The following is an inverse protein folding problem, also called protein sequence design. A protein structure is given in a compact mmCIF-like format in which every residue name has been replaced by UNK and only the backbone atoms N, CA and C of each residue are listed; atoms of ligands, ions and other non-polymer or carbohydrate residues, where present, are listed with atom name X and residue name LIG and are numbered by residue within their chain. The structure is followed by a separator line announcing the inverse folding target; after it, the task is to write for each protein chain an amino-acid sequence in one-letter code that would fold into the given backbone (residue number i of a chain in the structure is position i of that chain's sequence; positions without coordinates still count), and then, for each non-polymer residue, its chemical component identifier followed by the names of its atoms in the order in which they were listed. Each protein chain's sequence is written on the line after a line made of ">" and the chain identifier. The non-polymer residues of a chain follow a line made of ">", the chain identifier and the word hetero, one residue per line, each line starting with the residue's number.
data_IF_920949807428
#
_entry.id   IF_920949807428
#
_cell.length_a   1.000
_cell.length_b   1.000
_cell.length_c   1.000
_cell.angle_alpha   90.00
_cell.angle_beta   90.00
_cell.angle_gamma   90.00
#
_symmetry.space_group_name_H-M   'P 1'
#
loop_
_entity.id
_entity.type
_entity.pdbx_description
1 polymer ?
#
# COMPACT_ATOMS: atom_id res chain seq x y z
N UNK A 1 22.50 -28.51 -2.39
CA UNK A 1 21.69 -27.61 -3.84
C UNK A 1 22.19 -26.13 -3.45
N UNK A 2 23.30 -25.53 -4.16
CA UNK A 2 23.68 -24.47 -4.23
C UNK A 2 22.41 -23.50 -4.12
N UNK A 3 21.03 -23.28 -4.68
CA UNK A 3 19.64 -22.85 -4.24
C UNK A 3 19.78 -21.98 -3.23
N UNK A 4 20.03 -23.33 -2.09
CA UNK A 4 19.89 -22.40 -0.60
C UNK A 4 20.88 -21.25 -0.42
N UNK A 5 21.91 -21.32 -0.98
CA UNK A 5 22.97 -19.96 -1.23
C UNK A 5 22.83 -18.81 -2.06
N UNK A 6 21.67 -19.03 -2.91
CA UNK A 6 20.88 -18.02 -3.49
C UNK A 6 19.77 -17.30 -2.85
N UNK A 7 20.13 -17.40 -2.20
CA UNK A 7 18.16 -16.59 -1.23
C UNK A 7 19.08 -15.11 -1.54
N UNK A 8 17.43 -14.58 -2.21
CA UNK A 8 17.43 -13.22 -2.83
C UNK A 8 16.45 -12.35 -1.86
N UNK A 9 17.57 -10.70 -1.48
CA UNK A 9 17.01 -9.71 -0.84
C UNK A 9 16.05 -9.22 -1.86
N UNK A 10 15.10 -9.13 -1.81
CA UNK A 10 13.61 -8.41 -2.57
C UNK A 10 13.03 -7.67 -1.98
N UNK A 11 12.66 -6.19 -2.68
CA UNK A 11 11.92 -5.38 -1.92
C UNK A 11 10.71 -4.92 -3.14
N UNK A 12 9.28 -5.24 -2.81
CA UNK A 12 8.36 -5.14 -3.58
C UNK A 12 8.00 -3.79 -3.46
N UNK A 13 6.89 -3.07 -3.77
CA UNK A 13 6.75 -1.82 -3.92
C UNK A 13 5.26 -1.60 -5.14
N UNK A 14 4.32 -1.02 -4.63
CA UNK A 14 2.98 -0.90 -6.07
C UNK A 14 3.12 0.83 -6.30
N UNK A 15 2.35 0.88 -7.45
CA UNK A 15 1.69 2.20 -7.34
C UNK A 15 1.44 2.97 -6.24
N UNK A 16 1.48 3.97 -5.47
CA UNK A 16 0.93 4.34 -4.31
C UNK A 16 -0.44 5.01 -4.66
N UNK A 17 -1.49 4.25 -3.76
CA UNK A 17 -2.68 5.03 -4.04
C UNK A 17 -3.03 6.49 -3.67
N UNK A 18 -3.46 7.60 -4.51
CA UNK A 18 -3.93 8.76 -4.08
C UNK A 18 -5.14 8.69 -2.49
N UNK A 19 -4.21 9.76 -2.10
CA UNK A 19 -5.38 9.77 -0.42
C UNK A 19 -6.09 10.84 -0.72
N UNK A 20 -7.22 10.53 -1.59
CA UNK A 20 -8.34 11.82 -1.54
C UNK A 20 -9.83 10.61 -1.45
N UNK A 21 -9.83 9.33 -1.98
CA UNK A 21 -10.99 8.95 -1.66
C UNK A 21 -10.33 7.30 -1.37
N UNK A 22 -11.64 6.68 -1.27
CA UNK A 22 -11.98 4.93 -1.15
C UNK A 22 -11.31 4.72 -2.59
N UNK A 23 -10.75 3.18 -2.10
CA UNK A 23 -9.81 2.03 -3.47
C UNK A 23 -10.65 1.63 -3.98
N UNK A 24 -10.80 1.38 -4.98
CA UNK A 24 -11.33 0.94 -6.59
C UNK A 24 -10.88 -0.49 -6.76
N UNK A 25 -11.55 -1.48 -7.50
CA UNK A 25 -11.17 -2.74 -7.74
C UNK A 25 -9.73 -2.80 -8.51
N UNK A 26 -9.44 -1.14 -9.59
CA UNK A 26 -8.23 -1.75 -10.18
C UNK A 26 -6.59 -1.71 -8.90
N UNK A 27 -7.17 -0.71 -7.91
CA UNK A 27 -5.73 -0.50 -6.42
C UNK A 27 -5.98 -2.19 -6.29
N UNK A 28 -7.20 -3.02 -5.50
CA UNK A 28 -7.15 -3.78 -4.92
C UNK A 28 -6.15 -4.75 -5.78
N UNK A 29 -6.79 -4.99 -7.09
CA UNK A 29 -5.88 -5.85 -7.88
C UNK A 29 -4.87 -6.00 -8.41
N UNK A 30 -4.16 -4.74 -8.40
CA UNK A 30 -2.85 -4.64 -8.26
C UNK A 30 -2.10 -4.91 -6.57
N UNK A 31 -2.38 -4.62 -5.50
CA UNK A 31 -2.09 -5.60 -4.55
C UNK A 31 -2.43 -6.53 -4.44
N UNK A 32 -3.36 -7.71 -4.73
CA UNK A 32 -3.67 -8.54 -4.97
C UNK A 32 -2.77 -9.58 -5.99
N UNK A 33 -2.00 -8.96 -6.38
CA UNK A 33 -1.19 -9.65 -7.34
C UNK A 33 0.05 -9.60 -6.43
N UNK A 34 0.39 -8.39 -6.36
CA UNK A 34 1.64 -7.92 -5.30
C UNK A 34 1.91 -8.70 -4.71
N UNK A 35 0.89 -9.14 -3.83
CA UNK A 35 0.71 -9.87 -2.32
C UNK A 35 1.34 -11.13 -2.85
N UNK A 36 0.40 -12.13 -3.51
CA UNK A 36 0.25 -13.60 -4.00
C UNK A 36 2.21 -13.86 -4.58
N UNK A 37 2.58 -12.33 -5.49
CA UNK A 37 3.88 -12.75 -5.64
C UNK A 37 4.87 -12.94 -4.62
N UNK A 38 4.43 -11.67 -3.45
CA UNK A 38 5.52 -11.76 -2.68
C UNK A 38 5.59 -12.66 -1.61
N UNK A 39 4.21 -13.32 -1.51
CA UNK A 39 4.06 -14.90 -0.66
C UNK A 39 4.97 -15.84 -1.00
N UNK A 40 5.00 -16.12 -2.36
CA UNK A 40 5.43 -16.93 -3.49
C UNK A 40 6.81 -17.21 -3.41
N UNK A 41 7.81 -15.76 -3.69
CA UNK A 41 8.66 -15.26 -3.37
C UNK A 41 9.61 -16.22 -1.89
N UNK A 42 8.67 -15.58 -0.60
CA UNK A 42 8.57 -16.09 0.93
C UNK A 42 9.04 -18.06 1.47
N UNK A 43 8.00 -18.31 0.34
CA UNK A 43 7.58 -19.45 0.11
C UNK A 43 9.05 -20.67 -0.08
N UNK A 44 8.99 -20.04 -1.23
CA UNK A 44 10.96 -20.39 -2.06
C UNK A 44 11.93 -20.16 -1.54
N UNK A 45 11.71 -19.15 -0.19
CA UNK A 45 12.82 -19.22 0.77
C UNK A 45 13.73 -18.00 0.57
N UNK A 46 13.44 -16.76 -0.41
CA UNK A 46 13.76 -15.19 -0.59
C UNK A 46 13.70 -14.58 0.91
N UNK A 47 14.22 -13.74 0.94
CA UNK A 47 13.95 -12.83 2.05
C UNK A 47 12.75 -11.14 0.80
N UNK A 48 11.04 -11.49 1.34
CA UNK A 48 11.16 -10.38 0.66
C UNK A 48 10.37 -9.78 1.29
N UNK A 49 10.70 -8.03 1.30
CA UNK A 49 9.80 -7.27 2.26
C UNK A 49 8.98 -6.26 1.24
N UNK A 50 7.53 -6.24 1.40
CA UNK A 50 6.97 -5.59 0.66
C UNK A 50 6.11 -4.69 1.07
N UNK A 51 6.48 -3.37 1.03
CA UNK A 51 6.30 -1.90 1.66
C UNK A 51 5.06 -1.30 0.50
N UNK A 52 4.25 -0.74 0.76
CA UNK A 52 3.63 0.90 -0.04
C UNK A 52 3.29 1.78 1.12
N UNK A 53 2.58 2.74 0.67
CA UNK A 53 2.12 4.17 1.41
C UNK A 53 1.37 4.52 0.58
N UNK A 54 1.20 5.58 1.05
CA UNK A 54 -0.18 6.46 0.36
C UNK A 54 0.41 8.10 -0.37
N UNK A 55 0.12 8.26 -1.72
CA UNK A 55 0.60 9.74 -2.09
C UNK A 55 -0.59 10.48 -1.43
N UNK A 56 0.15 11.59 -0.58
CA UNK A 56 -0.79 12.31 0.30
C UNK A 56 -0.67 14.00 -0.20
N UNK A 57 -0.02 13.99 -1.08
CA UNK A 57 0.48 15.39 -1.67
C UNK A 57 -0.38 16.22 -2.72
N UNK A 58 -0.84 17.36 -2.90
CA UNK A 58 -1.69 17.72 -3.99
C UNK A 58 -2.66 18.80 -3.82
N UNK A 59 -2.67 19.18 -4.92
CA UNK A 59 -4.30 20.29 -4.66
C UNK A 59 -5.30 19.52 -4.84
N UNK A 60 -5.51 18.30 -5.16
CA UNK A 60 -6.94 17.32 -5.37
C UNK A 60 -7.13 17.24 -3.62
N UNK A 61 -6.56 16.77 -2.90
CA UNK A 61 -6.54 16.82 -1.51
C UNK A 61 -7.25 17.57 -0.76
N UNK A 62 -6.21 18.87 -0.96
CA UNK A 62 -6.71 20.10 -0.14
C UNK A 62 -8.33 20.84 -0.90
N UNK A 63 -8.55 20.48 -2.44
CA UNK A 63 -9.57 20.79 -2.25
C UNK A 63 -10.90 19.34 -1.82
N UNK A 64 -10.34 18.82 -1.50
CA UNK A 64 -11.33 17.47 -1.09
C UNK A 64 -11.34 17.80 0.40
N UNK A 65 -10.24 17.96 1.40
CA UNK A 65 -10.65 18.43 2.19
C UNK A 65 -11.45 19.65 2.70
N UNK A 66 -11.35 20.74 1.79
CA UNK A 66 -12.61 21.45 2.10
C UNK A 66 -13.62 21.44 1.90
N UNK A 67 -13.83 20.12 0.55
CA UNK A 67 -15.42 20.05 0.07
C UNK A 67 -16.29 19.32 1.59
N UNK A 68 -14.96 18.42 2.32
CA UNK A 68 -15.51 17.77 3.53
C UNK A 68 -15.60 17.96 4.74
N UNK A 69 -15.43 19.80 4.33
CA UNK A 69 -15.27 20.48 6.18
C UNK A 69 -14.21 20.04 6.72
N UNK A 70 -12.81 19.30 6.68
CA UNK A 70 -12.02 18.79 7.39
C UNK A 70 -10.72 19.69 7.23
N UNK A 71 -9.51 19.56 7.71
CA UNK A 71 -8.16 19.95 7.31
C UNK A 71 -7.79 18.72 6.28
N UNK A 72 -6.90 18.80 5.59
CA UNK A 72 -5.83 18.09 5.12
C UNK A 72 -5.18 16.86 5.47
N UNK A 73 -4.66 17.05 6.51
CA UNK A 73 -4.37 16.01 7.26
C UNK A 73 -5.18 15.06 8.16
N UNK A 74 -6.43 15.92 8.81
CA UNK A 74 -7.57 14.52 8.90
C UNK A 74 -8.42 13.66 7.94
N UNK A 75 -7.93 14.42 6.24
CA UNK A 75 -8.54 13.72 4.75
C UNK A 75 -8.04 12.34 5.07
N UNK A 76 -6.61 12.83 4.86
CA UNK A 76 -5.32 12.01 4.46
C UNK A 76 -5.46 11.09 5.71
N UNK A 77 -5.50 10.80 7.09
CA UNK A 77 -5.38 9.85 7.86
C UNK A 77 -7.20 9.09 7.85
N UNK A 78 -8.13 10.05 7.60
CA UNK A 78 -9.34 9.04 7.17
C UNK A 78 -9.65 8.44 6.40
N UNK A 79 -8.54 8.54 4.94
CA UNK A 79 -8.38 7.80 3.70
C UNK A 79 -7.56 6.54 3.84
N UNK A 80 -6.42 6.95 4.64
CA UNK A 80 -5.12 6.07 5.47
C UNK A 80 -6.41 5.08 6.11
N UNK A 81 -6.91 4.96 6.85
CA UNK A 81 -7.52 4.39 7.76
C UNK A 81 -8.60 3.17 6.72
N UNK A 82 -9.06 3.76 6.50
CA UNK A 82 -10.13 3.37 4.63
C UNK A 82 -8.84 2.32 3.90
N UNK A 83 -8.14 2.51 3.40
CA UNK A 83 -7.28 1.58 2.67
C UNK A 83 -6.45 0.78 3.47
N UNK A 84 -6.16 1.09 4.76
CA UNK A 84 -5.78 -0.39 5.34
C UNK A 84 -6.97 -1.40 5.52
N UNK A 85 -8.22 -1.07 6.42
CA UNK A 85 -9.27 -1.86 6.11
C UNK A 85 -9.18 -2.69 5.04
N UNK A 86 -9.42 -2.20 3.97
CA UNK A 86 -9.91 -2.25 2.75
C UNK A 86 -9.11 -3.80 2.27
N UNK A 87 -7.42 -3.08 2.54
CA UNK A 87 -6.12 -4.16 2.27
C UNK A 87 -6.14 -5.18 3.32
N UNK A 88 -6.36 -4.99 4.78
CA UNK A 88 -6.83 -6.17 5.13
C UNK A 88 -7.62 -7.14 5.04
N UNK A 89 -9.27 -6.93 4.62
CA UNK A 89 -10.25 -8.06 4.29
C UNK A 89 -9.74 -8.55 2.95
N UNK A 90 -8.73 -8.21 2.25
CA UNK A 90 -8.48 -8.98 1.39
C UNK A 90 -7.09 -9.75 1.23
N UNK A 91 -6.72 -9.68 2.70
CA UNK A 91 -5.78 -10.33 3.17
C UNK A 91 -4.35 -9.68 2.71
N UNK A 92 -4.10 -8.86 1.99
CA UNK A 92 -2.88 -8.37 1.64
C UNK A 92 -2.22 -7.38 2.75
N UNK A 93 -1.25 -7.70 2.81
CA UNK A 93 -0.04 -8.03 3.91
C UNK A 93 1.34 -7.30 4.07
N UNK A 94 1.17 -5.92 4.20
CA UNK A 94 2.60 -5.00 3.66
C UNK A 94 3.39 -4.88 5.20
N UNK A 95 4.25 -5.33 4.66
CA UNK A 95 5.54 -5.35 6.11
C UNK A 95 5.29 -3.74 6.65
N UNK A 96 5.27 -2.56 5.93
CA UNK A 96 5.25 -1.40 6.16
C UNK A 96 4.36 -0.65 5.27
N UNK A 97 3.34 0.26 5.85
CA UNK A 97 2.57 1.01 4.73
C UNK A 97 2.57 2.31 5.85
N UNK A 98 2.87 2.91 5.04
CA UNK A 98 3.28 4.64 5.36
C UNK A 98 2.34 5.88 4.47
N UNK A 99 2.45 6.78 4.31
CA UNK A 99 2.26 7.95 4.21
C UNK A 99 3.44 8.76 3.51
N UNK A 100 2.88 9.65 2.16
CA UNK A 100 4.64 10.56 1.88
C UNK A 100 4.14 11.83 2.87
N UNK A 101 3.01 11.89 3.41
CA UNK A 101 3.02 13.14 4.31
C UNK A 101 3.39 13.01 5.84
N UNK A 102 4.57 12.52 6.08
CA UNK A 102 4.86 11.90 7.65
C UNK A 102 6.07 12.59 8.25
#
# INVERSE_FOLDING_TARGET
>A
MSKENSKRDILVTNALPYANGPLHIGHLLEHIQSDIWVRYQRLVGNNCTYICGEDAHGTAIMLKAEENGVSPEELIDQVKVSHIEDFTAFNISHDNYYTTHS
#
